data_IF_905143852766
#
_entry.id   IF_905143852766
#
_cell.length_a   1.000
_cell.length_b   1.000
_cell.length_c   1.000
_cell.angle_alpha   90.00
_cell.angle_beta   90.00
_cell.angle_gamma   90.00
#
_symmetry.space_group_name_H-M   'P 1'
#
loop_
_entity.id
_entity.type
_entity.pdbx_description
1 polymer ?
#
# COMPACT_ATOMS: atom_id res chain seq x y z
N UNK A 1 25.95 19.98 -17.46
CA UNK A 1 24.70 20.30 -16.24
C UNK A 1 23.68 21.01 -17.27
N UNK A 2 23.42 21.56 -17.61
CA UNK A 2 22.39 22.51 -18.28
C UNK A 2 21.32 21.65 -19.40
N UNK A 3 22.13 20.69 -20.13
CA UNK A 3 21.22 20.24 -21.23
C UNK A 3 20.41 19.27 -20.17
N UNK A 4 20.04 18.53 -18.89
CA UNK A 4 19.26 18.20 -18.37
C UNK A 4 18.04 18.75 -17.74
N UNK A 5 18.39 19.80 -17.83
CA UNK A 5 17.16 21.04 -17.29
C UNK A 5 16.10 21.29 -18.35
N UNK A 6 16.68 21.46 -19.68
CA UNK A 6 15.96 21.71 -20.43
C UNK A 6 15.47 20.53 -20.94
N UNK A 7 15.65 19.40 -20.48
CA UNK A 7 14.66 18.36 -20.99
C UNK A 7 13.46 18.10 -19.70
N UNK A 8 13.89 18.58 -18.57
CA UNK A 8 12.24 18.39 -17.89
C UNK A 8 11.44 19.51 -18.17
N UNK A 9 11.99 20.70 -18.78
CA UNK A 9 10.68 21.90 -19.03
C UNK A 9 10.24 21.48 -20.19
N UNK A 10 10.82 20.70 -21.65
CA UNK A 10 9.85 20.48 -22.14
C UNK A 10 8.63 19.47 -22.51
N UNK A 11 9.08 17.88 -20.93
CA UNK A 11 8.05 17.58 -20.63
C UNK A 11 6.45 18.73 -19.75
N UNK A 12 7.11 19.59 -19.18
CA UNK A 12 6.26 20.17 -18.27
C UNK A 12 4.69 21.26 -19.77
N UNK A 13 5.11 21.32 -21.05
CA UNK A 13 4.39 21.85 -21.84
C UNK A 13 3.99 21.29 -22.77
N UNK A 14 4.18 19.74 -22.79
CA UNK A 14 2.74 18.53 -24.12
C UNK A 14 1.57 18.37 -22.61
N UNK A 15 1.29 19.06 -21.77
CA UNK A 15 0.00 18.69 -21.06
C UNK A 15 -1.00 19.55 -21.76
N UNK A 16 -1.05 20.94 -22.45
CA UNK A 16 -2.12 21.29 -23.22
C UNK A 16 -1.63 21.44 -24.53
N UNK A 17 -2.70 20.94 -25.27
CA UNK A 17 -3.15 21.36 -26.79
C UNK A 17 -4.18 19.94 -27.52
N UNK A 18 -5.26 21.14 -27.43
CA UNK A 18 -6.29 20.74 -27.82
C UNK A 18 -6.98 20.53 -29.52
N UNK A 19 -7.60 19.88 -29.86
CA UNK A 19 -8.16 19.91 -31.24
C UNK A 19 -7.36 18.88 -32.33
N UNK A 20 -7.87 18.08 -33.48
CA UNK A 20 -9.72 17.80 -33.78
C UNK A 20 -9.49 16.19 -34.27
N UNK A 21 -10.19 14.97 -33.76
CA UNK A 21 -11.49 15.13 -34.55
C UNK A 21 -10.94 13.59 -35.28
N UNK A 22 -12.64 12.65 -35.84
CA UNK A 22 -13.06 12.10 -35.03
C UNK A 22 -13.53 10.36 -36.03
N UNK A 23 -13.21 9.34 -35.28
CA UNK A 23 -13.69 7.91 -36.07
C UNK A 23 -14.16 7.14 -34.75
N UNK A 24 -15.23 6.76 -34.88
CA UNK A 24 -16.25 5.78 -33.91
C UNK A 24 -15.68 4.34 -33.74
N UNK A 25 -16.12 3.96 -32.43
CA UNK A 25 -16.77 2.43 -32.12
C UNK A 25 -17.69 2.47 -31.25
N UNK A 26 -19.04 3.35 -31.47
CA UNK A 26 -20.03 2.56 -30.52
C UNK A 26 -20.30 0.92 -30.32
N UNK A 27 -19.51 0.64 -28.46
CA UNK A 27 -20.48 -0.30 -28.22
C UNK A 27 -19.84 -0.47 -26.42
N UNK A 28 -20.32 -0.26 -25.43
CA UNK A 28 -20.21 -0.49 -23.74
C UNK A 28 -20.10 0.85 -23.22
N UNK A 29 -20.91 1.64 -23.62
CA UNK A 29 -21.04 2.90 -22.46
C UNK A 29 -22.05 2.19 -21.22
N UNK A 30 -21.66 1.69 -19.99
CA UNK A 30 -22.16 1.33 -19.27
C UNK A 30 -21.51 2.67 -18.34
N UNK A 31 -21.91 3.65 -17.67
CA UNK A 31 -21.30 4.74 -17.49
C UNK A 31 -20.68 5.03 -16.00
N UNK A 32 -18.95 4.15 -16.56
CA UNK A 32 -18.35 4.32 -15.75
C UNK A 32 -16.93 4.97 -16.23
N UNK A 33 -16.79 6.33 -15.57
CA UNK A 33 -15.69 7.03 -16.35
C UNK A 33 -14.19 6.61 -15.35
N UNK A 34 -13.36 5.71 -16.35
CA UNK A 34 -12.26 5.15 -16.00
C UNK A 34 -11.24 5.75 -15.22
N UNK A 35 -11.52 7.14 -16.20
CA UNK A 35 -10.68 8.51 -15.93
C UNK A 35 -10.60 8.77 -14.05
N UNK A 36 -12.46 8.76 -13.93
CA UNK A 36 -12.60 9.50 -12.82
C UNK A 36 -12.40 8.19 -11.48
N UNK A 37 -12.12 6.91 -11.82
CA UNK A 37 -11.86 5.73 -11.01
C UNK A 37 -10.31 6.16 -10.72
N UNK A 38 -9.81 6.53 -11.13
CA UNK A 38 -8.50 6.25 -11.23
C UNK A 38 -7.84 7.67 -10.61
N UNK A 39 -8.71 8.96 -10.98
CA UNK A 39 -8.46 10.11 -10.45
C UNK A 39 -9.46 9.91 -8.76
N UNK A 40 -10.04 9.19 -8.19
CA UNK A 40 -10.44 9.01 -7.00
C UNK A 40 -9.80 7.87 -6.56
N UNK A 41 -9.10 6.93 -7.03
CA UNK A 41 -8.01 6.29 -6.17
C UNK A 41 -6.82 6.69 -6.09
N UNK A 42 -6.05 7.47 -6.87
CA UNK A 42 -5.00 8.71 -6.96
C UNK A 42 -5.17 9.11 -6.20
N UNK A 43 -6.50 10.10 -5.70
CA UNK A 43 -6.34 10.90 -4.82
C UNK A 43 -6.12 10.33 -3.12
N UNK A 44 -7.17 9.37 -3.00
CA UNK A 44 -6.85 8.76 -1.43
C UNK A 44 -5.06 8.43 -1.63
N UNK A 45 -4.41 8.01 -2.32
CA UNK A 45 -3.19 7.16 -2.26
C UNK A 45 -2.16 8.70 -1.88
N UNK A 46 -2.55 9.84 -2.73
CA UNK A 46 -2.55 11.05 -2.21
C UNK A 46 -2.12 11.61 -0.81
N UNK A 47 -3.14 11.38 -0.20
CA UNK A 47 -3.56 11.69 1.13
C UNK A 47 -3.05 10.49 2.47
N UNK A 48 -2.65 9.16 1.58
CA UNK A 48 -2.22 8.32 2.48
C UNK A 48 -0.47 8.85 2.65
N UNK A 49 0.04 8.50 1.61
CA UNK A 49 1.10 9.40 0.97
C UNK A 49 1.47 10.79 1.84
N UNK A 50 0.82 11.78 2.00
CA UNK A 50 0.80 12.83 2.40
C UNK A 50 0.46 12.75 4.42
N UNK A 51 -0.39 11.93 4.69
CA UNK A 51 -0.66 12.00 6.24
C UNK A 51 0.53 10.92 6.91
N UNK A 52 1.27 9.85 5.97
CA UNK A 52 2.82 9.38 5.88
C UNK A 52 3.69 10.32 6.30
N UNK A 53 3.72 10.93 6.00
CA UNK A 53 4.81 12.02 5.86
C UNK A 53 4.79 13.42 6.87
N UNK A 54 3.69 12.83 7.51
CA UNK A 54 3.55 13.88 8.79
C UNK A 54 3.47 12.97 10.05
N UNK A 55 3.69 13.96 11.31
CA UNK A 55 4.00 13.75 13.02
C UNK A 55 2.86 12.50 12.92
N UNK A 56 1.90 12.59 12.08
CA UNK A 56 0.43 11.63 12.83
C UNK A 56 0.87 10.27 13.16
N UNK A 57 0.51 10.17 14.30
CA UNK A 57 0.87 8.60 14.92
C UNK A 57 -0.64 8.11 15.67
N UNK A 58 -1.01 7.46 15.32
CA UNK A 58 -2.24 7.07 15.70
C UNK A 58 -2.44 6.04 17.34
N UNK A 59 -1.36 5.90 17.85
CA UNK A 59 -1.03 5.35 19.78
C UNK A 59 -1.98 5.43 20.06
N UNK A 60 -3.53 6.08 19.81
CA UNK A 60 -4.76 5.78 20.67
C UNK A 60 -5.59 4.43 19.86
N UNK A 61 -5.21 3.94 18.93
CA UNK A 61 -6.14 3.14 18.16
C UNK A 61 -5.07 1.72 18.61
N UNK A 62 -3.67 1.64 19.55
CA UNK A 62 -3.17 0.26 19.36
C UNK A 62 -4.03 -0.66 20.44
N UNK A 63 -4.93 -0.71 21.05
CA UNK A 63 -5.97 -1.59 21.49
C UNK A 63 -7.07 -1.85 20.88
N UNK A 64 -7.12 -1.53 19.20
CA UNK A 64 -8.39 -1.61 18.42
C UNK A 64 -8.42 -3.10 17.94
N UNK A 65 -9.53 -3.64 17.62
CA UNK A 65 -9.18 -4.79 16.65
C UNK A 65 -9.85 -4.10 15.18
N UNK A 66 -10.07 -5.37 14.57
CA UNK A 66 -10.58 -4.77 12.93
C UNK A 66 -11.75 -4.83 12.99
N UNK A 67 -12.81 -5.18 13.96
CA UNK A 67 -14.15 -4.90 14.22
C UNK A 67 -14.63 -3.58 14.48
N UNK A 68 -13.26 -3.12 15.80
CA UNK A 68 -13.53 -1.78 16.18
C UNK A 68 -13.28 -0.52 15.22
N UNK A 69 -12.17 -0.61 14.40
CA UNK A 69 -11.57 0.27 13.44
C UNK A 69 -12.82 0.02 12.55
N UNK A 70 -13.60 -0.98 12.00
CA UNK A 70 -14.74 -0.49 10.78
C UNK A 70 -16.05 0.40 11.07
N UNK A 71 -15.84 -0.29 12.68
CA UNK A 71 -17.19 0.79 13.07
C UNK A 71 -16.90 2.32 13.53
N UNK A 72 -15.80 2.56 13.64
CA UNK A 72 -15.06 4.06 13.10
C UNK A 72 -15.93 4.72 12.32
N UNK A 73 -16.71 6.14 12.78
CA UNK A 73 -17.40 6.92 11.68
C UNK A 73 -16.23 8.07 11.22
N UNK A 74 -15.35 8.17 12.08
CA UNK A 74 -14.17 8.74 11.32
C UNK A 74 -13.19 8.04 10.86
N UNK A 75 -12.41 8.70 9.34
CA UNK A 75 -11.35 8.44 8.77
C UNK A 75 -10.31 9.20 8.88
N UNK A 76 -9.34 9.12 9.37
CA UNK A 76 -7.94 9.58 9.31
C UNK A 76 -7.52 10.49 8.33
N UNK A 77 -7.73 9.85 6.94
CA UNK A 77 -7.37 10.45 5.58
C UNK A 77 -8.20 11.85 5.59
N UNK A 78 -9.38 12.22 6.39
CA UNK A 78 -10.25 13.44 6.23
C UNK A 78 -9.45 14.40 6.71
N UNK A 79 -8.34 14.23 7.95
CA UNK A 79 -7.88 15.28 8.85
C UNK A 79 -6.44 15.71 8.32
N UNK A 80 -6.15 15.36 7.22
CA UNK A 80 -4.23 15.40 6.87
C UNK A 80 -4.05 16.55 6.76
N UNK A 81 -4.96 18.37 6.93
CA UNK A 81 -4.07 19.10 6.87
C UNK A 81 -4.18 19.05 7.97
N UNK A 82 -4.33 18.56 9.58
CA UNK A 82 -4.24 19.07 10.16
C UNK A 82 -2.94 18.28 10.82
N UNK A 83 -1.97 18.00 10.24
CA UNK A 83 -0.78 17.24 11.02
C UNK A 83 0.30 18.54 10.25
N UNK A 84 1.33 18.58 10.99
CA UNK A 84 2.61 19.10 10.41
C UNK A 84 3.36 18.04 9.73
N UNK A 85 4.13 18.36 8.97
CA UNK A 85 5.00 17.67 7.95
C UNK A 85 6.08 17.02 8.82
N UNK A 86 6.98 16.26 8.56
CA UNK A 86 8.18 15.78 9.37
C UNK A 86 9.14 16.45 7.99
N UNK A 87 9.83 17.12 9.28
CA UNK A 87 11.05 17.71 8.19
C UNK A 87 12.21 16.59 8.81
N UNK A 88 12.89 15.96 7.70
CA UNK A 88 13.75 14.94 7.47
C UNK A 88 15.38 16.10 7.59
N UNK A 89 16.04 15.84 8.41
CA UNK A 89 17.46 16.18 8.30
C UNK A 89 18.03 14.98 7.70
N UNK A 90 18.47 15.15 6.50
CA UNK A 90 19.60 13.98 5.64
C UNK A 90 20.76 13.86 6.77
N UNK A 91 21.47 14.36 7.64
CA UNK A 91 22.60 14.13 8.30
C UNK A 91 22.19 13.17 9.25
N UNK A 92 21.00 12.52 9.54
CA UNK A 92 20.57 11.75 10.81
C UNK A 92 20.75 10.34 10.54
N UNK A 93 21.41 9.68 9.56
CA UNK A 93 22.13 8.56 9.15
C UNK A 93 23.37 7.92 9.98
N UNK A 94 24.26 9.23 9.74
CA UNK A 94 25.39 9.37 10.00
C UNK A 94 25.95 9.34 11.66
N UNK A 95 24.70 9.68 12.60
CA UNK A 95 25.01 10.13 13.66
C UNK A 95 25.11 9.26 15.24
N UNK A 96 24.07 8.18 14.68
CA UNK A 96 23.06 7.47 15.90
C UNK A 96 23.33 6.01 16.06
N UNK A 97 24.85 5.42 16.45
CA UNK A 97 24.59 3.83 16.49
C UNK A 97 23.41 3.95 18.04
N UNK A 98 23.35 4.43 18.27
CA UNK A 98 22.54 4.16 20.11
C UNK A 98 21.08 4.58 19.80
N UNK A 99 19.97 4.02 19.27
CA UNK A 99 18.98 4.36 19.22
C UNK A 99 17.99 3.60 20.35
N UNK A 100 17.38 4.49 21.02
CA UNK A 100 16.86 3.84 21.84
C UNK A 100 15.50 3.23 21.49
N UNK A 101 15.08 1.96 21.12
CA UNK A 101 14.30 1.15 20.45
C UNK A 101 13.30 1.50 21.28
N UNK A 102 12.88 2.17 22.19
CA UNK A 102 11.18 1.91 22.88
C UNK A 102 10.51 3.86 22.72
N UNK A 103 11.51 4.52 21.78
CA UNK A 103 11.01 5.66 21.78
C UNK A 103 10.56 5.97 20.23
N UNK A 104 11.11 4.93 18.87
CA UNK A 104 10.40 4.85 18.01
C UNK A 104 9.15 4.57 17.18
N UNK A 105 8.57 5.73 16.62
CA UNK A 105 7.30 5.55 15.92
C UNK A 105 7.34 4.25 15.51
N UNK A 106 6.49 3.24 15.62
CA UNK A 106 5.98 2.40 15.10
C UNK A 106 5.32 2.03 14.01
N UNK A 107 6.11 2.34 13.07
CA UNK A 107 5.70 2.74 11.50
C UNK A 107 5.00 1.59 10.83
N UNK A 108 5.31 0.62 11.07
CA UNK A 108 4.57 -0.99 10.72
C UNK A 108 3.17 -0.79 10.74
N UNK A 109 2.98 -0.23 12.16
CA UNK A 109 1.50 0.06 12.67
C UNK A 109 1.01 1.01 12.26
N UNK A 110 1.82 1.92 12.10
CA UNK A 110 0.97 3.41 11.57
C UNK A 110 0.69 3.07 9.78
N UNK A 111 1.59 2.24 9.12
CA UNK A 111 1.26 1.85 7.69
C UNK A 111 -0.03 0.88 7.66
N UNK A 112 0.01 -0.03 8.96
CA UNK A 112 -1.56 -0.61 8.78
C UNK A 112 -2.53 -0.19 8.75
N UNK A 113 -2.70 1.07 10.12
CA UNK A 113 -4.15 2.09 9.68
C UNK A 113 -4.09 2.45 8.92
N UNK A 114 -3.30 3.03 8.23
CA UNK A 114 -3.35 4.09 7.01
C UNK A 114 -3.69 2.54 6.00
N UNK A 115 -3.58 1.67 5.36
CA UNK A 115 -3.91 0.29 4.86
C UNK A 115 -5.23 0.06 5.18
N UNK A 116 -5.97 0.25 6.37
CA UNK A 116 -7.18 0.08 7.00
C UNK A 116 -8.24 0.97 6.69
N UNK A 117 -7.62 2.26 6.71
CA UNK A 117 -8.23 3.59 6.09
C UNK A 117 -8.52 3.51 4.92
N UNK A 118 -7.73 3.67 4.10
CA UNK A 118 -8.08 3.39 2.49
C UNK A 118 -8.68 2.51 2.10
N UNK A 119 -8.43 1.24 3.09
CA UNK A 119 -9.59 0.28 1.85
C UNK A 119 -10.86 0.28 2.79
N UNK A 120 -11.18 1.06 3.57
CA UNK A 120 -12.83 1.82 3.83
C UNK A 120 -13.37 2.65 3.11
N UNK A 121 -12.33 3.13 2.22
CA UNK A 121 -12.93 4.11 1.34
C UNK A 121 -13.13 3.60 0.11
N UNK A 122 -12.76 2.22 -0.34
CA UNK A 122 -13.13 1.20 -1.44
C UNK A 122 -15.05 1.43 -1.53
N UNK A 123 -15.34 1.55 -2.64
CA UNK A 123 -17.22 1.42 -2.53
C UNK A 123 -17.49 0.10 -2.60
N UNK A 124 -16.74 -0.65 -2.77
CA UNK A 124 -17.21 -2.41 -2.42
C UNK A 124 -17.10 -2.47 -1.14
N UNK A 125 -16.73 -1.51 -0.27
CA UNK A 125 -17.13 -1.94 1.36
C UNK A 125 -18.52 -1.53 1.53
N UNK A 126 -19.30 -0.73 0.97
CA UNK A 126 -20.25 -0.22 1.10
C UNK A 126 -21.63 -1.16 1.26
N UNK A 127 -21.00 -2.46 0.15
CA UNK A 127 -22.06 -3.50 -0.46
C UNK A 127 -21.38 -5.04 0.53
N UNK A 128 -20.52 -5.18 1.37
CA UNK A 128 -20.06 -6.03 1.95
C UNK A 128 -20.65 -5.94 3.71
N UNK A 129 -21.18 -7.24 4.03
CA UNK A 129 -21.41 -7.70 5.14
C UNK A 129 -20.28 -7.45 6.03
N UNK A 130 -20.38 -6.81 7.37
CA UNK A 130 -19.64 -6.35 8.82
C UNK A 130 -18.42 -7.61 8.65
N UNK A 131 -19.06 -9.41 8.66
CA UNK A 131 -18.03 -10.44 8.85
C UNK A 131 -17.22 -10.44 7.69
N UNK A 132 -17.79 -10.35 5.93
CA UNK A 132 -16.86 -10.07 4.74
C UNK A 132 -16.08 -8.66 4.89
N UNK A 133 -16.16 -7.82 4.86
CA UNK A 133 -15.86 -6.96 5.37
C UNK A 133 -14.47 -7.02 6.39
N UNK A 134 -14.32 -7.30 7.49
CA UNK A 134 -13.60 -7.96 8.36
C UNK A 134 -12.54 -9.12 8.10
N UNK A 135 -12.94 -10.17 6.84
CA UNK A 135 -12.32 -11.11 6.32
C UNK A 135 -11.46 -10.99 5.21
N UNK A 136 -11.89 -10.15 4.36
CA UNK A 136 -11.29 -8.69 3.21
C UNK A 136 -10.00 -8.25 4.26
N UNK A 137 -10.14 -7.69 5.25
CA UNK A 137 -9.24 -6.77 5.64
C UNK A 137 -7.83 -7.45 6.55
N UNK A 138 -8.61 -8.65 6.62
CA UNK A 138 -7.83 -9.83 7.71
C UNK A 138 -6.60 -10.76 6.54
N UNK A 139 -7.26 -10.90 5.04
CA UNK A 139 -5.97 -11.31 4.09
C UNK A 139 -5.52 -10.04 3.44
N UNK A 140 -6.23 -8.64 3.18
CA UNK A 140 -5.36 -7.87 2.32
C UNK A 140 -4.64 -6.86 2.85
N UNK A 141 -4.91 -6.61 4.24
CA UNK A 141 -4.68 -5.69 4.77
C UNK A 141 -2.89 -5.08 5.33
N UNK A 142 -2.17 -5.94 5.20
CA UNK A 142 -0.64 -6.33 5.45
C UNK A 142 -0.27 -6.14 3.66
N UNK A 143 -0.75 -6.87 2.69
CA UNK A 143 -0.43 -6.65 1.28
C UNK A 143 -0.40 -4.94 1.18
N UNK A 144 -1.22 -4.67 1.45
CA UNK A 144 -1.78 -3.39 1.12
C UNK A 144 -1.09 -2.04 1.88
N UNK A 145 -0.20 -2.63 3.25
CA UNK A 145 0.57 -2.17 4.10
C UNK A 145 2.01 -1.46 3.51
N UNK A 146 2.64 -3.15 2.72
CA UNK A 146 3.45 -3.22 1.86
C UNK A 146 3.78 -2.45 0.88
N UNK A 147 2.90 -2.62 0.51
CA UNK A 147 2.90 -1.79 -1.04
C UNK A 147 2.70 -0.26 -0.79
N UNK A 148 2.48 0.48 0.42
CA UNK A 148 2.28 1.95 1.12
C UNK A 148 4.05 1.88 1.72
N UNK A 149 4.66 0.60 1.98
CA UNK A 149 6.09 0.95 2.05
C UNK A 149 6.77 1.18 1.31
N UNK A 150 6.79 0.04 0.29
CA UNK A 150 7.61 0.13 -0.81
C UNK A 150 7.36 1.11 -2.08
N UNK A 151 6.06 1.77 -2.11
CA UNK A 151 5.80 2.39 -3.12
C UNK A 151 7.06 3.70 -2.66
N UNK A 152 6.73 3.99 -1.54
CA UNK A 152 6.96 5.08 -0.69
C UNK A 152 8.29 5.15 -0.84
N UNK A 153 9.28 4.13 -1.07
CA UNK A 153 10.70 3.92 -0.56
C UNK A 153 11.13 4.37 -2.42
N UNK A 154 10.06 3.36 -3.06
CA UNK A 154 10.90 3.08 -4.70
C UNK A 154 10.50 4.59 -5.15
N UNK A 155 9.31 6.01 -4.66
CA UNK A 155 9.60 7.02 -5.48
C UNK A 155 10.60 7.77 -4.95
N UNK A 156 11.17 7.66 -3.54
CA UNK A 156 12.26 7.91 -3.45
C UNK A 156 13.78 7.44 -3.64
N UNK A 157 13.63 6.40 -4.44
CA UNK A 157 14.81 5.26 -5.15
C UNK A 157 15.62 5.07 -4.57
N UNK A 158 15.43 4.42 -3.06
CA UNK A 158 15.55 3.84 -2.11
C UNK A 158 16.01 2.70 -2.40
N UNK A 159 16.73 1.67 -1.98
CA UNK A 159 16.56 -0.02 -2.80
C UNK A 159 15.95 -1.07 -1.32
N UNK A 160 15.68 -0.47 -0.28
CA UNK A 160 15.34 -0.96 1.05
C UNK A 160 14.20 -0.33 1.64
N UNK A 161 13.14 -1.01 2.09
CA UNK A 161 12.25 0.14 3.11
C UNK A 161 13.34 1.33 3.72
N UNK A 162 12.61 2.10 3.87
CA UNK A 162 12.64 3.47 4.25
C UNK A 162 11.40 4.48 4.87
N UNK A 163 11.36 4.52 6.22
CA UNK A 163 10.48 5.10 6.66
C UNK A 163 10.52 6.76 6.46
N UNK A 164 9.38 7.69 6.77
CA UNK A 164 9.46 9.14 6.46
C UNK A 164 10.17 9.94 7.46
N UNK A 165 10.77 9.27 8.33
CA UNK A 165 11.78 9.75 9.45
C UNK A 165 13.06 9.39 9.60
N UNK A 166 13.48 8.71 8.16
CA UNK A 166 14.39 7.97 7.83
C UNK A 166 15.20 6.53 8.92
N UNK A 167 14.27 5.91 9.35
CA UNK A 167 14.60 4.88 9.97
C UNK A 167 14.35 3.79 8.40
N UNK A 168 15.61 3.14 9.05
CA UNK A 168 15.80 1.92 8.13
C UNK A 168 15.72 0.46 8.85
N UNK A 169 14.37 0.20 8.54
CA UNK A 169 14.01 -1.09 9.89
C UNK A 169 15.30 -1.97 9.70
N UNK A 170 15.72 -3.13 8.50
CA UNK A 170 17.11 -3.96 8.55
C UNK A 170 18.27 -3.39 8.89
N UNK A 171 17.94 -2.04 9.61
CA UNK A 171 19.50 -1.88 10.23
C UNK A 171 19.20 -1.75 11.86
N UNK A 172 18.27 -1.78 12.04
CA UNK A 172 17.80 -1.33 13.58
C UNK A 172 17.72 -3.20 14.54
N UNK A 173 17.73 -3.78 13.54
CA UNK A 173 18.04 -5.41 14.12
C UNK A 173 19.77 -5.79 14.15
N UNK A 174 19.99 -5.89 15.46
CA UNK A 174 21.55 -6.30 15.13
C UNK A 174 21.95 -7.20 14.67
N UNK A 175 20.60 -8.42 14.74
CA UNK A 175 20.62 -10.25 14.55
C UNK A 175 19.65 -10.14 13.45
N UNK A 176 20.29 -9.10 12.30
CA UNK A 176 19.93 -9.63 10.83
C UNK A 176 19.56 -11.33 10.64
N UNK A 177 18.88 -11.59 10.17
CA UNK A 177 18.49 -12.82 9.50
C UNK A 177 18.04 -12.54 8.04
N UNK A 178 18.37 -13.87 7.12
CA UNK A 178 17.43 -13.61 6.16
C UNK A 178 16.33 -13.45 5.33
N UNK A 179 15.50 -13.86 6.39
CA UNK A 179 14.26 -13.39 6.15
C UNK A 179 14.21 -11.79 6.48
N UNK A 180 14.76 -11.00 7.29
CA UNK A 180 14.58 -9.71 7.39
C UNK A 180 14.84 -9.35 5.88
N UNK A 181 16.34 -9.67 5.10
CA UNK A 181 16.87 -8.83 3.97
C UNK A 181 15.75 -9.30 2.97
N UNK A 182 14.89 -10.50 3.12
CA UNK A 182 13.77 -10.75 2.07
C UNK A 182 12.54 -9.46 2.06
N UNK A 183 12.28 -9.73 3.44
CA UNK A 183 11.09 -8.37 3.99
C UNK A 183 11.53 -6.68 3.47
N UNK A 184 12.34 -6.15 3.75
CA UNK A 184 13.08 -5.10 3.64
C UNK A 184 13.74 -4.66 2.45
N UNK A 185 14.44 -5.49 1.66
CA UNK A 185 15.43 -5.04 0.64
C UNK A 185 14.41 -6.07 -0.88
N UNK A 186 14.10 -7.31 -0.89
CA UNK A 186 14.23 -8.13 -1.98
C UNK A 186 13.23 -7.59 -2.55
N UNK A 187 11.73 -7.46 -1.24
CA UNK A 187 10.76 -6.84 -1.72
C UNK A 187 10.36 -5.33 -2.55
N UNK A 188 11.67 -4.96 -2.81
CA UNK A 188 11.68 -3.59 -3.59
C UNK A 188 11.48 -3.69 -5.08
N UNK A 189 12.57 -5.09 -5.04
CA UNK A 189 13.20 -5.57 -6.58
C UNK A 189 11.58 -5.51 -7.38
N UNK A 190 10.52 -6.20 -7.29
CA UNK A 190 9.86 -6.11 -8.15
C UNK A 190 9.17 -4.72 -8.64
N UNK A 191 9.31 -3.57 -7.58
CA UNK A 191 9.00 -2.20 -7.71
C UNK A 191 9.82 -1.55 -8.83
N UNK A 192 11.32 -1.68 -8.70
CA UNK A 192 12.24 -1.76 -9.43
C UNK A 192 11.92 -2.57 -10.74
N UNK A 193 12.04 -3.32 -11.07
CA UNK A 193 11.91 -4.29 -12.03
C UNK A 193 10.43 -3.76 -13.49
N UNK A 194 9.09 -3.30 -12.27
CA UNK A 194 8.17 -3.38 -13.28
C UNK A 194 8.29 -1.74 -13.25
N UNK A 195 8.69 -0.74 -12.06
CA UNK A 195 8.63 1.03 -12.54
C UNK A 195 7.26 1.16 -12.66
N UNK A 196 6.35 0.76 -11.88
CA UNK A 196 4.88 1.44 -11.95
C UNK A 196 4.62 2.92 -11.64
N UNK A 197 4.05 3.21 -12.62
CA UNK A 197 3.09 5.16 -12.26
C UNK A 197 2.05 4.80 -10.97
N UNK A 198 1.97 5.97 -11.05
CA UNK A 198 1.00 6.12 -9.41
C UNK A 198 -0.31 5.73 -9.77
N UNK A 199 -0.96 5.74 -11.38
CA UNK A 199 -2.12 5.63 -11.55
C UNK A 199 -2.41 3.40 -11.46
N UNK A 200 -1.08 3.36 -12.02
CA UNK A 200 -0.85 1.65 -12.20
C UNK A 200 -1.06 1.00 -10.56
N UNK A 201 -0.01 1.88 -9.71
CA UNK A 201 0.15 1.21 -8.31
C UNK A 201 -1.80 1.79 -7.69
N UNK A 202 -1.98 2.70 -7.97
CA UNK A 202 -3.61 3.08 -7.36
C UNK A 202 -4.54 1.73 -7.70
N UNK A 203 -4.52 1.23 -8.89
CA UNK A 203 -5.15 0.09 -9.67
C UNK A 203 -5.06 -1.19 -8.86
N UNK A 204 -3.86 -1.42 -8.71
CA UNK A 204 -3.41 -2.61 -8.45
C UNK A 204 -3.71 -3.16 -6.81
N UNK A 205 -3.51 -2.37 -6.04
CA UNK A 205 -4.47 -2.14 -4.74
C UNK A 205 -5.43 -2.46 -4.84
N UNK A 206 -6.46 -1.62 -5.59
CA UNK A 206 -7.93 -1.72 -5.70
C UNK A 206 -8.11 -3.63 -5.82
N UNK A 207 -7.55 -3.88 -7.24
CA UNK A 207 -7.19 -5.44 -7.64
C UNK A 207 -7.35 -6.51 -6.50
N UNK A 208 -6.23 -6.24 -5.70
CA UNK A 208 -5.55 -7.11 -4.45
C UNK A 208 -7.07 -6.85 -3.81
N UNK A 209 -7.37 -5.76 -3.07
CA UNK A 209 -8.69 -5.53 -1.82
C UNK A 209 -10.06 -6.63 -2.86
N UNK A 210 -10.06 -6.46 -4.05
CA UNK A 210 -11.08 -7.33 -4.08
C UNK A 210 -10.85 -8.58 -4.53
N UNK A 211 -10.32 -9.37 -4.42
CA UNK A 211 -9.77 -10.83 -4.60
C UNK A 211 -11.49 -11.70 -3.94
N UNK A 212 -11.89 -12.32 -4.37
CA UNK A 212 -13.11 -12.85 -4.28
C UNK A 212 -12.32 -14.64 -4.28
N UNK A 213 -11.43 -14.96 -4.09
CA UNK A 213 -10.99 -16.11 -3.81
C UNK A 213 -10.25 -16.10 -2.05
N UNK A 214 -10.94 -15.43 -1.40
CA UNK A 214 -10.61 -15.19 0.06
C UNK A 214 -11.49 -15.95 0.81
N UNK A 215 -10.57 -17.00 2.16
CA UNK A 215 -10.77 -18.10 2.48
C UNK A 215 -11.92 -17.21 3.21
N UNK A 216 -13.51 -17.86 3.56
CA UNK A 216 -13.85 -17.73 4.67
C UNK A 216 -15.08 -16.35 4.43
N UNK A 217 -14.88 -16.17 3.17
CA UNK A 217 -15.96 -15.09 2.76
C UNK A 217 -17.36 -15.70 2.50
N UNK A 218 -18.07 -14.95 2.21
CA UNK A 218 -19.78 -15.41 2.06
C UNK A 218 -19.81 -15.77 0.46
N UNK A 219 -20.63 -16.41 -0.12
CA UNK A 219 -20.97 -16.71 -1.69
C UNK A 219 -21.37 -15.25 -2.05
N UNK A 220 -22.01 -14.17 -1.58
CA UNK A 220 -22.43 -13.08 -1.54
C UNK A 220 -21.47 -12.02 -1.97
N UNK A 221 -20.75 -11.81 -0.85
CA UNK A 221 -19.72 -11.63 -0.84
C UNK A 221 -18.57 -11.79 -1.87
N UNK A 222 -18.05 -13.19 -2.30
CA UNK A 222 -17.44 -13.41 -3.56
C UNK A 222 -18.04 -12.62 -4.56
N UNK A 223 -19.68 -12.92 -4.81
CA UNK A 223 -19.68 -12.13 -6.21
C UNK A 223 -19.90 -10.43 -6.43
N UNK A 224 -20.10 -9.91 -4.87
CA UNK A 224 -19.98 -8.31 -4.84
C UNK A 224 -18.10 -7.86 -4.95
N UNK A 225 -17.49 -8.98 -4.71
CA UNK A 225 -15.91 -8.66 -5.10
C UNK A 225 -15.62 -9.07 -6.33
N UNK A 226 -15.75 -9.88 -6.85
CA UNK A 226 -15.51 -10.64 -8.45
C UNK A 226 -16.29 -9.54 -9.44
N UNK A 227 -16.96 -8.34 -8.82
CA UNK A 227 -17.91 -7.67 -10.06
C UNK A 227 -16.88 -6.32 -9.50
N UNK A 228 -16.19 -6.20 -8.77
CA UNK A 228 -15.58 -4.71 -8.35
C UNK A 228 -14.10 -5.00 -8.74
N UNK A 229 -13.32 -6.24 -8.94
CA UNK A 229 -12.17 -6.88 -9.48
C UNK A 229 -12.43 -6.29 -10.77
N UNK A 230 -13.19 -6.79 -11.91
CA UNK A 230 -13.65 -7.19 -13.02
C UNK A 230 -13.71 -5.37 -13.53
N UNK A 231 -14.46 -4.68 -13.03
CA UNK A 231 -14.23 -3.12 -13.01
C UNK A 231 -12.50 -2.71 -13.20
N UNK A 232 -12.19 -2.34 -11.91
CA UNK A 232 -10.54 -2.69 -11.64
C UNK A 232 -9.72 -3.38 -12.64
N UNK A 233 -10.02 -4.16 -13.18
CA UNK A 233 -9.40 -4.81 -14.10
C UNK A 233 -9.34 -4.48 -15.58
N UNK A 234 -10.61 -4.29 -15.41
CA UNK A 234 -10.66 -3.69 -17.15
C UNK A 234 -10.34 -2.17 -17.45
N UNK A 235 -10.41 -1.48 -16.36
CA UNK A 235 -9.81 -0.12 -16.01
C UNK A 235 -8.19 -0.28 -16.50
N UNK A 236 -7.62 -1.02 -15.58
CA UNK A 236 -6.09 -0.77 -15.54
C UNK A 236 -5.91 -1.65 -17.25
N UNK A 237 -6.50 -2.70 -17.80
CA UNK A 237 -5.69 -2.80 -18.63
C UNK A 237 -6.25 -2.00 -20.17
N UNK A 238 -7.63 -1.13 -20.15
CA UNK A 238 -7.73 -0.20 -20.99
C UNK A 238 -6.87 1.05 -20.79
N UNK A 239 -6.83 1.41 -19.27
CA UNK A 239 -5.44 2.43 -18.99
C UNK A 239 -4.12 1.97 -20.16
N UNK A 240 -4.01 1.00 -20.01
CA UNK A 240 -2.32 0.22 -20.53
C UNK A 240 -2.80 0.24 -21.70
N UNK A 241 -3.29 -0.23 -22.46
CA UNK A 241 -4.24 -0.46 -24.08
C UNK A 241 -3.44 1.20 -24.63
N UNK A 242 -4.61 2.01 -23.95
CA UNK A 242 -4.71 3.44 -24.19
C UNK A 242 -3.18 4.42 -24.43
N UNK A 243 -2.18 4.05 -23.24
CA UNK A 243 -1.51 4.45 -23.32
C UNK A 243 0.06 4.30 -23.83
N UNK A 244 0.23 2.40 -24.31
CA UNK A 244 0.98 1.99 -24.55
C UNK A 244 0.56 1.19 -26.13
N UNK A 245 -0.61 1.58 -26.47
CA UNK A 245 -1.31 0.54 -27.57
C UNK A 245 -1.05 -0.80 -27.22
N UNK A 246 -2.26 -1.64 -27.98
CA UNK A 246 -2.60 -2.71 -27.86
C UNK A 246 -1.73 -4.32 -27.31
N UNK A 247 -0.68 -4.19 -28.10
CA UNK A 247 0.00 -5.49 -27.75
C UNK A 247 0.90 -4.94 -26.39
N UNK A 248 1.71 -3.61 -26.29
CA UNK A 248 2.57 -3.10 -25.07
C UNK A 248 1.95 -3.13 -24.03
N UNK A 249 0.11 -2.21 -24.23
CA UNK A 249 -0.40 -2.49 -23.19
C UNK A 249 -0.79 -3.64 -22.19
N UNK A 250 -0.67 -4.88 -23.12
CA UNK A 250 -1.11 -6.17 -22.81
C UNK A 250 0.22 -6.48 -22.34
N UNK A 251 1.21 -6.31 -22.47
CA UNK A 251 2.21 -6.63 -22.21
C UNK A 251 2.76 -6.20 -20.64
N UNK A 252 2.21 -4.51 -20.57
CA UNK A 252 2.49 -4.09 -19.15
C UNK A 252 1.51 -4.27 -18.13
N UNK A 253 0.20 -4.87 -18.45
CA UNK A 253 -0.54 -5.21 -17.39
C UNK A 253 -0.25 -6.58 -17.39
N UNK A 254 0.59 -7.55 -18.00
CA UNK A 254 0.88 -8.56 -17.56
C UNK A 254 2.02 -8.80 -16.66
N UNK A 255 2.79 -7.47 -16.54
CA UNK A 255 3.87 -6.90 -15.53
C UNK A 255 3.40 -6.64 -13.99
N UNK A 256 2.20 -5.95 -14.18
CA UNK A 256 1.63 -5.35 -12.91
C UNK A 256 0.35 -7.14 -12.14
N UNK A 257 0.42 -7.24 -12.84
CA UNK A 257 -0.16 -8.68 -12.33
C UNK A 257 1.07 -9.45 -11.63
N UNK A 258 1.53 -9.90 -12.48
CA UNK A 258 3.37 -9.94 -11.45
C UNK A 258 3.84 -9.21 -10.80
N UNK A 259 3.55 -7.92 -10.66
CA UNK A 259 3.58 -6.74 -9.05
C UNK A 259 2.60 -7.44 -8.20
N UNK A 260 1.85 -7.87 -8.74
CA UNK A 260 0.54 -8.51 -7.54
C UNK A 260 1.00 -9.23 -6.78
N UNK A 261 1.53 -10.60 -7.69
CA UNK A 261 1.60 -11.99 -7.55
C UNK A 261 3.59 -11.92 -6.54
N UNK A 262 4.03 -11.39 -6.79
CA UNK A 262 5.18 -10.83 -6.34
C UNK A 262 5.26 -10.30 -4.73
N UNK A 263 4.32 -9.56 -4.40
CA UNK A 263 3.69 -8.77 -3.02
C UNK A 263 3.06 -9.70 -1.86
N UNK A 264 2.20 -9.94 -2.95
CA UNK A 264 1.47 -11.38 -2.34
C UNK A 264 2.47 -12.63 -1.37
N UNK A 265 3.23 -12.86 -2.41
CA UNK A 265 4.27 -13.75 -2.16
C UNK A 265 5.40 -13.45 -0.69
N UNK A 266 5.64 -12.01 -0.66
CA UNK A 266 6.31 -11.37 0.17
C UNK A 266 5.72 -11.20 1.69
N UNK A 267 4.14 -10.86 1.14
CA UNK A 267 3.08 -10.20 2.60
C UNK A 267 3.38 -12.10 3.38
N UNK A 268 3.08 -13.39 2.54
CA UNK A 268 2.72 -14.71 3.20
C UNK A 268 4.14 -14.87 3.93
N UNK A 269 5.30 -14.53 3.75
CA UNK A 269 6.50 -14.03 4.53
C UNK A 269 6.13 -13.55 5.73
N UNK A 270 6.02 -12.65 5.75
CA UNK A 270 5.87 -11.54 7.00
C UNK A 270 4.75 -12.14 7.49
N UNK A 271 3.86 -12.56 7.48
CA UNK A 271 2.85 -13.28 8.13
C UNK A 271 3.37 -14.39 9.15
N UNK A 272 3.95 -15.94 8.22
CA UNK A 272 4.83 -16.14 9.08
C UNK A 272 5.88 -16.14 9.72
N UNK A 273 6.27 -15.07 9.19
CA UNK A 273 7.97 -14.28 10.40
C UNK A 273 7.05 -14.03 11.44
N UNK A 274 5.61 -13.02 11.65
CA UNK A 274 4.92 -12.83 12.86
C UNK A 274 4.34 -13.72 13.40
N UNK A 275 4.30 -14.82 12.94
CA UNK A 275 3.52 -16.18 13.86
C UNK A 275 4.78 -16.88 14.44
N UNK A 276 5.53 -16.88 13.64
CA UNK A 276 7.02 -17.37 14.15
C UNK A 276 7.51 -16.58 15.42
N UNK A 277 7.20 -15.53 15.41
CA UNK A 277 7.52 -14.15 16.68
C UNK A 277 6.78 -14.53 17.58
N UNK A 278 5.17 -15.13 17.58
CA UNK A 278 4.18 -14.80 18.49
C UNK A 278 4.07 -16.53 18.97
N UNK A 279 4.70 -17.36 18.47
CA UNK A 279 5.58 -18.46 18.94
C UNK A 279 6.34 -18.41 20.06
N UNK A 280 7.47 -17.47 19.28
CA UNK A 280 8.47 -17.84 20.21
C UNK A 280 8.46 -16.61 21.55
N UNK A 281 7.33 -16.04 21.61
CA UNK A 281 7.30 -14.92 22.58
C UNK A 281 6.14 -15.68 23.86
N UNK A 282 5.48 -16.56 23.22
CA UNK A 282 4.71 -17.52 24.04
C UNK A 282 5.73 -18.49 24.73
N UNK A 283 6.02 -19.17 23.98
CA UNK A 283 7.80 -20.18 24.35
C UNK A 283 8.44 -20.04 25.47
N UNK A 284 8.63 -18.27 25.67
CA UNK A 284 9.80 -18.12 26.13
C UNK A 284 9.66 -17.58 27.57
N UNK A 285 8.52 -16.76 27.55
CA UNK A 285 7.68 -16.74 29.12
C UNK A 285 8.92 -15.91 30.23
N UNK A 286 9.99 -15.62 29.87
CA UNK A 286 11.38 -15.11 30.69
C UNK A 286 12.24 -14.35 29.89
N UNK A 287 11.89 -13.59 29.13
CA UNK A 287 12.92 -12.58 29.14
C UNK A 287 12.29 -10.62 28.78
N UNK A 288 12.58 -9.86 29.53
CA UNK A 288 12.17 -8.70 29.63
C UNK A 288 13.03 -7.64 28.52
N UNK A 289 12.88 -7.98 26.88
CA UNK A 289 13.39 -7.14 26.11
C UNK A 289 12.14 -5.80 25.99
N UNK A 290 12.74 -4.80 25.40
CA UNK A 290 11.71 -4.03 25.71
C UNK A 290 10.36 -3.83 24.59
N UNK A 291 9.08 -3.91 25.54
CA UNK A 291 7.87 -5.23 24.93
C UNK A 291 7.63 -4.36 23.34
N UNK A 292 8.09 -4.69 21.90
CA UNK A 292 6.82 -4.44 21.39
C UNK A 292 5.78 -4.54 21.64
N UNK A 293 4.44 -3.74 21.73
CA UNK A 293 3.24 -3.96 22.55
C UNK A 293 3.31 -5.18 21.13
N UNK A 294 2.48 -6.38 21.56
CA UNK A 294 1.70 -6.91 20.82
C UNK A 294 0.24 -6.00 20.44
N UNK A 295 0.42 -5.56 19.42
CA UNK A 295 -0.88 -4.98 19.04
C UNK A 295 -2.11 -5.85 18.56
N UNK A 296 -3.33 -5.38 19.22
CA UNK A 296 -4.74 -6.10 18.84
C UNK A 296 -4.55 -6.25 17.43
N UNK A 297 -4.70 -5.67 16.93
CA UNK A 297 -4.82 -5.29 15.19
C UNK A 297 -3.97 -6.42 14.78
N UNK A 298 -2.09 -6.05 14.99
CA UNK A 298 -1.12 -7.21 14.06
C UNK A 298 -1.59 -8.02 14.50
N UNK A 299 -2.02 -8.92 15.79
CA UNK A 299 -2.16 -10.26 15.41
C UNK A 299 -3.05 -10.96 14.85
N UNK A 300 -4.09 -10.21 14.92
CA UNK A 300 -5.28 -10.35 13.79
C UNK A 300 -4.85 -10.17 12.14
N UNK A 301 -4.21 -9.27 11.91
CA UNK A 301 -4.14 -9.07 10.39
C UNK A 301 -3.03 -10.01 10.07
N UNK A 302 -1.90 -10.42 10.79
CA UNK A 302 -1.00 -11.50 10.54
C UNK A 302 -0.94 -12.92 10.76
N UNK A 303 -2.49 -13.37 11.70
CA UNK A 303 -2.68 -15.05 11.51
C UNK A 303 -4.12 -14.86 10.53
#
# INVERSE_FOLDING_TARGET
MEGILKNLNNRKRLLFSSQDSPLPVKTLATNFNEKKLIDCLTYVDYKVMRLRSTEYNPVHLFNFDISDLLKRSHNDLGDVDKYKLITFDSHYHEKNENFEIGNLKMWFFVDMILAVEQMRLLPVMEKLTEEDKETVFKHTAITITYFIECYYSYIKNWKTIVCPDGLIPIKVDKHMQQIHVDLFVRVMEPFFRVNPTKEEYSLTKAIIVCNPDIPGISSDGQTILAEHRRQYVSAMLLHEQLTHGTTSGANRFSQLLFLIESMIHFTAKQREFHRMHQIKVVLQKKVPYPQMPTFKICSQLCI
#
